data_IF_939611589356
#
_entry.id   IF_939611589356
#
_cell.length_a   1.000
_cell.length_b   1.000
_cell.length_c   1.000
_cell.angle_alpha   90.00
_cell.angle_beta   90.00
_cell.angle_gamma   90.00
#
_symmetry.space_group_name_H-M   'P 1'
#
loop_
_entity.id
_entity.type
_entity.pdbx_description
1 polymer ?
#
# COMPACT_ATOMS: atom_id res chain seq x y z
N UNK A 1 13.91 -8.27 -2.72
CA UNK A 1 14.43 -6.69 -2.57
C UNK A 1 13.58 -5.71 -1.79
N UNK A 2 14.85 -4.91 -1.50
CA UNK A 2 14.11 -3.73 0.02
C UNK A 2 13.41 -3.22 -0.78
N UNK A 3 12.38 -2.49 0.24
CA UNK A 3 11.32 -1.85 -0.16
C UNK A 3 12.62 -0.28 -0.69
N UNK A 4 11.59 0.38 -1.39
CA UNK A 4 12.17 1.39 -2.35
C UNK A 4 13.04 2.15 -1.30
N UNK A 5 13.00 2.24 -0.19
CA UNK A 5 13.09 3.45 0.82
C UNK A 5 13.73 2.78 2.27
N UNK A 6 14.40 1.68 2.74
CA UNK A 6 14.92 0.47 3.50
C UNK A 6 14.47 1.49 4.80
N UNK A 7 13.97 1.13 6.37
CA UNK A 7 14.30 1.70 7.39
C UNK A 7 15.80 2.72 7.39
N UNK A 8 15.91 3.52 7.86
CA UNK A 8 17.39 3.96 8.17
C UNK A 8 18.08 3.47 9.69
N UNK A 9 19.08 3.32 9.56
CA UNK A 9 19.56 2.99 10.52
C UNK A 9 19.81 1.45 10.72
N UNK A 10 18.68 0.48 10.72
CA UNK A 10 18.08 -0.63 11.30
C UNK A 10 19.00 -2.12 10.12
N UNK A 11 19.79 -2.42 10.83
CA UNK A 11 20.00 -3.60 10.10
C UNK A 11 19.00 -4.53 8.95
N UNK A 12 19.01 -5.02 8.03
CA UNK A 12 18.12 -5.81 7.03
C UNK A 12 17.73 -6.92 7.82
N UNK A 13 18.51 -8.09 8.44
CA UNK A 13 17.90 -9.22 9.29
C UNK A 13 17.24 -8.43 10.69
N UNK A 14 17.07 -7.37 11.21
CA UNK A 14 16.24 -7.10 12.29
C UNK A 14 14.97 -6.21 11.85
N UNK A 15 14.72 -6.10 10.38
CA UNK A 15 13.10 -5.79 10.30
C UNK A 15 12.05 -6.35 10.68
N UNK A 16 12.04 -7.62 10.23
CA UNK A 16 10.95 -8.65 10.61
C UNK A 16 10.97 -8.51 12.53
N UNK A 17 12.07 -8.53 13.34
CA UNK A 17 12.27 -8.89 14.72
C UNK A 17 11.87 -7.56 15.12
N UNK A 18 12.04 -6.18 14.57
CA UNK A 18 11.73 -5.24 14.88
C UNK A 18 10.05 -4.40 14.35
N UNK A 19 9.57 -5.38 13.54
CA UNK A 19 8.25 -5.27 13.38
C UNK A 19 7.99 -4.24 12.51
N UNK A 20 9.18 -4.16 11.31
CA UNK A 20 9.23 -3.06 10.43
C UNK A 20 8.47 -3.38 9.32
N UNK A 21 8.60 -4.78 8.93
CA UNK A 21 7.60 -5.49 7.71
C UNK A 21 8.29 -7.03 7.88
N UNK A 22 8.00 -7.99 7.35
CA UNK A 22 8.16 -9.16 7.04
C UNK A 22 8.68 -9.21 5.38
N UNK A 23 7.70 -8.77 4.60
CA UNK A 23 7.91 -8.84 3.06
C UNK A 23 7.42 -7.74 2.66
N UNK A 24 8.60 -7.72 1.59
CA UNK A 24 8.41 -5.84 0.49
C UNK A 24 7.45 -6.52 -0.20
N UNK A 25 6.28 -5.97 -0.29
CA UNK A 25 5.41 -6.33 -2.12
C UNK A 25 5.06 -5.12 -2.31
N UNK A 26 6.06 -4.85 -3.74
CA UNK A 26 5.98 -3.82 -4.39
C UNK A 26 4.88 -3.44 -5.40
N UNK A 27 3.87 -4.73 -5.72
CA UNK A 27 3.09 -4.74 -6.55
C UNK A 27 1.62 -3.64 -5.71
N UNK A 28 1.84 -3.37 -4.47
CA UNK A 28 1.16 -3.01 -4.02
C UNK A 28 1.19 -1.36 -3.93
N UNK A 29 2.59 -0.77 -4.02
CA UNK A 29 3.46 0.53 -3.83
C UNK A 29 2.58 1.23 -5.12
N UNK A 30 2.62 2.52 -5.06
CA UNK A 30 2.33 3.60 -6.05
C UNK A 30 3.88 3.68 -6.84
N UNK A 31 3.75 3.61 -8.24
CA UNK A 31 4.67 4.26 -9.07
C UNK A 31 5.22 5.33 -8.57
N UNK A 32 6.70 5.74 -8.83
CA UNK A 32 7.28 7.08 -8.53
C UNK A 32 6.64 8.49 -8.70
N UNK A 33 6.21 8.27 -9.87
CA UNK A 33 5.04 9.45 -10.25
C UNK A 33 3.95 9.95 -9.51
N UNK A 34 3.45 8.58 -9.30
CA UNK A 34 1.61 8.76 -8.44
C UNK A 34 2.47 9.16 -6.86
N UNK A 35 3.67 8.43 -6.36
CA UNK A 35 3.70 8.81 -5.01
C UNK A 35 4.14 10.61 -4.81
N UNK A 36 5.08 10.64 -6.32
CA UNK A 36 5.09 11.95 -6.00
C UNK A 36 3.45 12.88 -5.85
N UNK A 37 2.65 12.56 -6.59
CA UNK A 37 1.78 13.38 -6.70
C UNK A 37 0.89 13.31 -5.15
N UNK A 38 1.01 11.72 -4.73
CA UNK A 38 0.32 11.82 -3.22
C UNK A 38 0.95 12.79 -2.25
N UNK A 39 2.30 12.65 -2.00
CA UNK A 39 3.00 13.80 -1.56
C UNK A 39 2.95 15.31 -1.72
N UNK A 40 2.50 15.49 -3.01
CA UNK A 40 2.15 17.26 -3.30
C UNK A 40 0.96 17.42 -2.72
N UNK A 41 -0.09 16.69 -2.39
CA UNK A 41 -1.71 17.02 -2.45
C UNK A 41 -1.44 17.52 -1.13
N UNK A 42 -1.79 19.03 -1.39
CA UNK A 42 -2.31 19.88 -0.12
C UNK A 42 -3.91 20.16 -0.17
N UNK A 43 -4.67 19.71 -1.28
CA UNK A 43 -5.92 19.92 -1.53
C UNK A 43 -7.11 18.75 -1.71
N UNK A 44 -8.06 18.42 -1.32
CA UNK A 44 -8.98 17.33 -1.92
C UNK A 44 -8.93 16.93 -3.05
N UNK A 45 -9.04 17.97 -4.12
CA UNK A 45 -9.00 18.04 -5.50
C UNK A 45 -7.47 17.27 -6.08
N UNK A 46 -6.58 17.48 -5.77
CA UNK A 46 -4.91 16.49 -5.49
C UNK A 46 -5.10 15.50 -5.10
N UNK A 47 -5.50 15.40 -3.62
CA UNK A 47 -5.74 13.91 -3.69
C UNK A 47 -6.33 13.02 -3.90
N UNK A 48 -7.62 13.52 -4.93
CA UNK A 48 -8.57 12.55 -6.07
C UNK A 48 -7.89 12.58 -6.83
N UNK A 49 -7.07 13.56 -7.99
CA UNK A 49 -6.26 13.26 -8.59
C UNK A 49 -5.17 11.97 -8.22
N UNK A 50 -4.69 12.27 -7.47
CA UNK A 50 -3.59 10.84 -6.66
C UNK A 50 -4.20 10.11 -7.04
N UNK A 51 -5.81 9.52 -6.03
CA UNK A 51 -6.25 8.00 -5.78
C UNK A 51 -6.77 8.08 -7.21
N UNK A 52 -7.04 8.21 -8.06
CA UNK A 52 -7.26 8.25 -9.37
C UNK A 52 -6.64 7.32 -9.91
N UNK A 53 -5.28 8.09 -9.74
CA UNK A 53 -3.94 7.67 -10.57
C UNK A 53 -3.98 6.11 -9.94
N UNK A 54 -3.63 6.36 -8.91
CA UNK A 54 -2.99 4.79 -8.26
C UNK A 54 -3.99 3.92 -7.98
N UNK A 55 -5.58 3.74 -8.03
CA UNK A 55 -6.40 2.87 -8.66
C UNK A 55 -5.91 2.70 -10.08
N UNK A 56 -5.80 3.09 -10.98
CA UNK A 56 -5.32 2.72 -12.56
C UNK A 56 -4.18 1.46 -12.22
N UNK A 57 -3.34 2.27 -11.56
CA UNK A 57 -1.96 1.39 -11.29
C UNK A 57 -2.55 0.00 -10.89
N UNK A 58 -3.44 0.35 -10.08
CA UNK A 58 -4.32 -1.40 -9.06
C UNK A 58 -5.27 -2.03 -10.04
N UNK A 59 -5.42 -1.49 -11.00
CA UNK A 59 -6.29 -2.37 -12.36
C UNK A 59 -5.74 -2.86 -13.55
N UNK A 60 -4.29 -3.04 -13.32
CA UNK A 60 -3.23 -3.93 -13.58
C UNK A 60 -3.56 -4.97 -13.69
N UNK A 61 -3.45 -6.35 -14.47
CA UNK A 61 -3.42 -7.12 -14.25
C UNK A 61 -3.02 -8.24 -13.61
N UNK A 62 -1.63 -7.82 -12.99
CA UNK A 62 -1.11 -8.18 -11.90
C UNK A 62 -1.19 -7.58 -10.76
N UNK A 63 -1.44 -6.53 -10.48
CA UNK A 63 -2.30 -5.95 -9.11
C UNK A 63 -3.40 -6.38 -9.11
N UNK A 64 -4.00 -6.63 -9.57
CA UNK A 64 -5.87 -6.75 -9.34
C UNK A 64 -5.62 -8.20 -8.97
N UNK A 65 -5.04 -9.24 -9.45
CA UNK A 65 -5.10 -10.65 -9.11
C UNK A 65 -4.04 -10.54 -7.67
N UNK A 66 -3.16 -9.53 -7.49
CA UNK A 66 -2.59 -9.80 -6.24
C UNK A 66 -4.01 -9.07 -5.25
N UNK A 67 -4.36 -8.23 -5.40
CA UNK A 67 -5.09 -7.44 -4.47
C UNK A 67 -6.57 -8.31 -4.37
N UNK A 68 -6.85 -9.00 -4.59
CA UNK A 68 -7.82 -10.60 -4.99
C UNK A 68 -7.48 -11.42 -4.62
N UNK A 69 -6.36 -11.70 -4.51
CA UNK A 69 -5.82 -12.78 -3.26
C UNK A 69 -5.78 -12.62 -2.44
N UNK A 70 -5.25 -11.37 -1.79
CA UNK A 70 -5.03 -10.85 -0.40
C UNK A 70 -6.53 -10.28 0.25
N UNK A 71 -7.53 -9.82 -0.17
CA UNK A 71 -8.78 -9.82 0.06
C UNK A 71 -9.06 -11.29 0.31
N UNK A 72 -9.09 -12.47 -0.42
CA UNK A 72 -9.20 -14.27 0.14
C UNK A 72 -8.67 -14.41 0.94
N UNK A 73 -7.32 -14.26 1.23
CA UNK A 73 -6.80 -14.73 1.96
C UNK A 73 -7.23 -14.28 4.00
N UNK A 74 -7.28 -12.90 3.54
CA UNK A 74 -7.74 -12.11 4.99
C UNK A 74 -8.88 -12.75 5.83
N UNK A 75 -9.33 -13.84 4.88
CA UNK A 75 -10.96 -14.42 5.31
C UNK A 75 -10.58 -15.73 6.63
N UNK A 76 -9.40 -15.90 6.12
CA UNK A 76 -8.36 -17.04 6.54
C UNK A 76 -7.43 -17.12 7.45
N UNK A 77 -6.65 -15.60 7.60
CA UNK A 77 -5.65 -15.49 8.47
C UNK A 77 -5.63 -13.76 8.60
N UNK A 78 -5.10 -13.14 9.60
CA UNK A 78 -4.59 -11.65 9.60
C UNK A 78 -3.30 -11.71 8.98
N UNK A 79 -3.33 -10.57 8.39
CA UNK A 79 -2.04 -9.78 8.25
C UNK A 79 -2.13 -8.53 8.08
N UNK A 80 -1.22 -7.65 7.85
CA UNK A 80 -1.37 -5.70 7.71
C UNK A 80 -0.20 -5.99 6.93
N UNK A 81 -1.22 -4.73 6.14
CA UNK A 81 -0.77 -3.75 4.62
C UNK A 81 0.36 -2.59 5.31
N UNK A 82 1.21 -2.76 5.17
CA UNK A 82 1.61 -1.49 6.03
C UNK A 82 2.37 -0.33 4.91
N UNK A 83 2.76 1.02 5.61
CA UNK A 83 3.22 2.37 4.57
C UNK A 83 4.19 3.05 5.82
N UNK A 84 4.97 3.83 5.27
CA UNK A 84 5.33 4.86 6.35
C UNK A 84 5.00 6.41 6.16
N UNK A 85 3.91 6.55 5.84
CA UNK A 85 3.02 7.69 5.68
C UNK A 85 2.46 7.89 7.33
N UNK A 86 2.81 9.14 7.44
CA UNK A 86 2.25 9.53 9.02
C UNK A 86 0.67 9.77 9.22
N UNK A 87 0.27 10.36 8.15
CA UNK A 87 -0.98 10.66 8.14
C UNK A 87 -1.74 9.58 7.32
N UNK A 88 -2.96 8.71 7.81
CA UNK A 88 -3.45 8.23 6.91
C UNK A 88 -4.53 8.47 6.07
N UNK A 89 -5.06 9.44 6.49
CA UNK A 89 -6.24 10.00 5.16
C UNK A 89 -5.52 10.29 4.04
N UNK A 90 -4.19 10.69 4.40
CA UNK A 90 -3.19 10.77 2.84
C UNK A 90 -2.21 9.88 2.55
N UNK A 91 -2.46 8.92 3.02
CA UNK A 91 -1.45 7.38 2.54
C UNK A 91 -2.37 6.74 1.53
N UNK A 92 -1.72 5.92 0.21
CA UNK A 92 -1.96 5.12 -0.56
C UNK A 92 -2.87 4.06 0.38
N UNK A 93 -2.73 3.62 1.95
CA UNK A 93 -3.28 2.66 2.19
C UNK A 93 -4.65 2.85 2.54
N UNK A 94 -5.29 4.05 2.59
CA UNK A 94 -6.31 4.39 2.40
C UNK A 94 -7.52 4.07 1.25
N UNK A 95 -6.75 4.11 0.42
CA UNK A 95 -7.64 3.77 -1.19
C UNK A 95 -7.07 2.32 -1.45
N UNK A 96 -5.88 1.39 -0.84
CA UNK A 96 -5.77 0.03 -1.06
C UNK A 96 -6.78 -0.59 -0.24
N UNK A 97 -6.63 -0.18 1.13
CA UNK A 97 -8.40 -0.73 1.94
C UNK A 97 -9.61 -0.41 1.12
N UNK A 98 -9.62 0.78 0.65
CA UNK A 98 -10.83 0.20 -0.39
C UNK A 98 -11.34 -0.96 -1.29
N UNK A 99 -9.94 -1.04 -1.91
CA UNK A 99 -10.04 -1.92 -3.26
C UNK A 99 -9.80 -3.17 -2.46
N UNK A 100 -9.55 -3.53 -1.55
CA UNK A 100 -9.54 -4.58 -0.55
C UNK A 100 -10.70 -5.17 -0.48
N UNK A 101 -12.13 -4.36 0.09
CA UNK A 101 -13.19 -4.04 0.75
C UNK A 101 -14.24 -4.12 -0.80
N UNK A 102 -13.91 -3.54 -1.92
CA UNK A 102 -14.41 -3.78 -2.88
C UNK A 102 -14.08 -5.90 -3.80
N UNK A 103 -12.99 -5.73 -3.03
CA UNK A 103 -12.93 -7.56 -4.05
C UNK A 103 -13.19 -8.44 -2.16
N UNK A 104 -14.14 -7.76 -1.36
CA UNK A 104 -14.49 -8.63 -0.36
C UNK A 104 -13.57 -9.41 0.89
N UNK A 105 -12.47 -8.49 0.81
CA UNK A 105 -11.44 -8.84 2.11
C UNK A 105 -12.42 -8.04 3.76
N UNK A 106 -12.24 -9.69 4.41
CA UNK A 106 -12.50 -9.14 5.59
C UNK A 106 -11.58 -8.44 6.54
N UNK A 107 -11.74 -7.07 6.78
CA UNK A 107 -11.18 -5.49 7.55
C UNK A 107 -11.19 -5.96 9.04
N UNK A 108 -10.42 -5.67 10.24
CA UNK A 108 -10.39 -4.97 11.28
C UNK A 108 -10.83 -3.01 10.99
#
# INVERSE_FOLDING_TARGET
GTVRRPPRGVPKAEFASQHWYDVWFPNLAPSVETMKLGHAAQTPAQWAAFSKKYRAEMATPENAHTIELLAMLSRQTNFSVGCYCEDEAHCHRSVLRALLAEQGATLA
#
